data_IF_612240339011
#
_entry.id   IF_612240339011
#
_cell.length_a   1.000
_cell.length_b   1.000
_cell.length_c   1.000
_cell.angle_alpha   90.00
_cell.angle_beta   90.00
_cell.angle_gamma   90.00
#
_symmetry.space_group_name_H-M   'P 1'
#
loop_
_entity.id
_entity.type
_entity.pdbx_description
1 polymer ?
#
# COMPACT_ATOMS: atom_id res chain seq x y z
N UNK A 1 -35.42 51.84 -0.09
CA UNK A 1 -35.87 51.86 1.79
C UNK A 1 -35.36 50.16 1.42
N UNK A 2 -34.10 49.93 1.69
CA UNK A 2 -33.43 50.23 3.12
C UNK A 2 -34.18 49.76 4.34
N UNK A 3 -33.66 48.83 4.87
CA UNK A 3 -32.84 47.68 5.72
C UNK A 3 -33.04 46.62 6.23
N UNK A 4 -31.96 46.02 6.51
CA UNK A 4 -31.34 44.56 6.18
C UNK A 4 -31.44 43.74 8.10
N UNK A 5 -31.82 42.21 8.06
CA UNK A 5 -31.46 41.56 8.90
C UNK A 5 -30.32 40.08 8.97
N UNK A 6 -29.34 40.31 9.11
CA UNK A 6 -28.50 39.88 10.15
C UNK A 6 -28.57 37.97 10.13
N UNK A 7 -27.35 37.78 9.78
CA UNK A 7 -26.85 36.39 9.84
C UNK A 7 -26.48 35.89 11.25
N UNK A 8 -26.80 34.65 11.69
CA UNK A 8 -25.51 34.13 11.98
C UNK A 8 -25.02 32.90 11.64
N UNK A 9 -23.59 32.68 11.53
CA UNK A 9 -23.19 31.51 11.46
C UNK A 9 -22.85 30.89 12.92
N UNK A 10 -22.64 29.60 12.61
CA UNK A 10 -21.53 29.15 13.59
C UNK A 10 -20.21 28.87 13.24
N UNK A 11 -19.05 29.20 12.65
CA UNK A 11 -18.38 28.54 12.90
C UNK A 11 -17.62 27.32 13.66
N UNK A 12 -18.27 26.35 13.70
CA UNK A 12 -17.54 25.01 14.35
C UNK A 12 -16.67 24.20 13.08
N UNK A 13 -15.71 24.44 13.10
CA UNK A 13 -13.75 23.82 12.94
C UNK A 13 -13.97 22.67 13.76
N UNK A 14 -14.86 21.70 13.29
CA UNK A 14 -14.38 20.24 13.53
C UNK A 14 -13.06 19.75 12.86
N UNK A 15 -11.96 20.15 13.67
CA UNK A 15 -11.21 19.31 13.58
C UNK A 15 -11.03 18.31 13.71
N UNK A 16 -11.34 17.37 12.72
CA UNK A 16 -11.43 15.61 12.63
C UNK A 16 -9.81 14.83 12.98
N UNK A 17 -9.57 15.10 14.29
CA UNK A 17 -7.91 14.49 14.31
C UNK A 17 -8.50 12.85 14.25
N UNK A 18 -7.57 12.12 13.21
CA UNK A 18 -7.66 11.18 13.16
C UNK A 18 -7.44 10.38 14.22
N UNK A 19 -8.73 9.76 14.23
CA UNK A 19 -8.89 8.65 15.08
C UNK A 19 -8.66 7.41 15.02
N UNK A 20 -7.66 6.66 15.18
CA UNK A 20 -7.51 5.18 14.88
C UNK A 20 -8.53 4.24 15.57
N UNK A 21 -9.18 3.28 14.89
CA UNK A 21 -10.62 2.66 15.13
C UNK A 21 -9.46 1.59 15.91
N UNK A 22 -9.61 1.49 17.36
CA UNK A 22 -8.88 -0.19 18.20
C UNK A 22 -9.01 -1.19 17.50
N UNK A 23 -10.77 -1.35 16.86
CA UNK A 23 -11.00 -2.44 16.54
C UNK A 23 -10.50 -3.37 15.30
N UNK A 24 -9.94 -2.57 14.82
CA UNK A 24 -9.62 -3.54 13.50
C UNK A 24 -7.75 -3.62 13.36
N UNK A 25 -6.66 -3.32 14.26
CA UNK A 25 -5.54 -3.57 14.28
C UNK A 25 -5.24 -5.25 13.38
N UNK A 26 -6.48 -6.25 13.70
CA UNK A 26 -6.38 -7.49 13.55
C UNK A 26 -6.45 -7.75 12.12
N UNK A 27 -6.64 -7.08 11.01
CA UNK A 27 -6.63 -7.80 9.69
C UNK A 27 -5.00 -7.59 8.68
N UNK A 28 -4.36 -7.36 9.50
CA UNK A 28 -2.89 -8.37 8.88
C UNK A 28 -2.93 -9.42 8.49
N UNK A 29 -3.59 -10.05 7.18
CA UNK A 29 -2.92 -11.02 7.14
C UNK A 29 -1.67 -11.50 7.49
N UNK A 30 -1.97 -12.47 8.17
CA UNK A 30 -0.68 -13.74 8.75
C UNK A 30 -0.38 -14.56 7.08
N UNK A 31 -0.27 -14.09 6.37
CA UNK A 31 0.79 -15.03 5.16
C UNK A 31 2.17 -15.39 5.69
N UNK A 32 1.64 -16.72 6.79
CA UNK A 32 3.21 -17.22 6.79
C UNK A 32 3.61 -17.50 5.54
N UNK A 33 4.76 -17.23 4.99
CA UNK A 33 6.00 -17.25 4.31
C UNK A 33 6.90 -18.48 4.41
N UNK A 34 6.68 -19.89 3.84
CA UNK A 34 7.23 -21.12 4.27
C UNK A 34 8.57 -20.32 2.80
N UNK A 35 9.82 -20.26 3.19
CA UNK A 35 10.79 -20.41 2.79
C UNK A 35 11.29 -21.05 1.51
N UNK A 36 11.50 -20.97 0.34
CA UNK A 36 11.26 -21.74 -0.47
C UNK A 36 13.42 -22.03 -0.59
N UNK A 37 13.83 -22.67 0.11
CA UNK A 37 15.24 -22.95 -0.31
C UNK A 37 15.01 -23.63 -1.88
N UNK A 38 15.90 -22.93 -2.48
CA UNK A 38 16.44 -23.53 -3.48
C UNK A 38 17.93 -24.32 -3.28
N UNK A 39 17.99 -25.24 -3.29
CA UNK A 39 18.91 -25.88 -3.00
C UNK A 39 19.65 -26.54 -4.57
N UNK A 40 20.65 -26.10 -4.89
CA UNK A 40 21.16 -26.39 -6.46
C UNK A 40 22.30 -27.71 -5.90
N UNK A 41 21.60 -28.57 -6.84
CA UNK A 41 23.06 -29.88 -7.46
C UNK A 41 22.66 -30.49 -8.15
N UNK A 42 23.90 -30.04 -9.01
CA UNK A 42 23.93 -30.72 -10.26
C UNK A 42 24.34 -32.32 -9.69
N UNK A 43 24.17 -33.09 -10.01
CA UNK A 43 25.63 -34.39 -11.09
C UNK A 43 24.52 -35.11 -12.17
N UNK A 44 25.51 -35.30 -12.89
CA UNK A 44 24.83 -36.52 -14.02
C UNK A 44 24.92 -38.02 -13.62
N UNK A 45 24.19 -38.89 -14.64
CA UNK A 45 24.49 -39.90 -15.02
C UNK A 45 23.91 -40.77 -16.10
N UNK A 46 23.88 -40.87 -17.41
CA UNK A 46 23.70 -41.97 -18.34
C UNK A 46 23.21 -42.95 -18.00
N UNK A 47 21.95 -43.15 -18.83
CA UNK A 47 22.83 -44.22 -20.19
C UNK A 47 21.16 -45.20 -21.00
N UNK A 48 21.51 -44.61 -22.49
CA UNK A 48 21.11 -46.11 -23.79
C UNK A 48 19.61 -45.88 -23.32
N UNK A 49 19.03 -45.99 -25.09
CA UNK A 49 18.85 -46.36 -26.01
C UNK A 49 18.36 -45.91 -27.19
N UNK A 50 18.87 -45.42 -28.23
CA UNK A 50 17.90 -45.71 -30.07
C UNK A 50 17.06 -45.40 -30.14
N UNK A 51 17.24 -44.99 -31.80
CA UNK A 51 16.52 -44.84 -32.89
C UNK A 51 15.49 -44.13 -32.98
N UNK A 52 15.14 -43.37 -34.35
CA UNK A 52 15.37 -43.44 -35.88
C UNK A 52 15.02 -42.12 -36.28
N UNK A 53 15.77 -41.67 -37.66
CA UNK A 53 15.23 -40.95 -38.49
C UNK A 53 14.56 -39.36 -38.19
N UNK A 54 14.97 -38.68 -38.94
CA UNK A 54 13.74 -37.51 -39.17
C UNK A 54 14.73 -36.41 -39.19
N UNK A 55 14.65 -35.55 -41.08
CA UNK A 55 15.40 -34.83 -41.15
C UNK A 55 15.09 -33.00 -40.45
N UNK A 56 16.49 -33.00 -40.33
CA UNK A 56 17.00 -31.56 -39.68
C UNK A 56 16.95 -30.23 -40.69
N UNK A 57 15.93 -29.67 -40.71
CA UNK A 57 15.67 -28.36 -41.54
C UNK A 57 16.60 -27.21 -40.37
N UNK A 58 17.44 -26.44 -41.04
CA UNK A 58 18.59 -25.27 -40.48
C UNK A 58 17.47 -23.68 -41.04
N UNK A 59 16.65 -23.71 -39.92
CA UNK A 59 16.19 -22.47 -39.76
C UNK A 59 16.58 -21.46 -38.33
N UNK A 60 17.95 -20.77 -38.70
CA UNK A 60 18.14 -20.06 -37.50
C UNK A 60 16.75 -18.92 -37.29
N UNK A 61 15.97 -18.88 -36.36
CA UNK A 61 15.11 -17.73 -35.63
C UNK A 61 16.29 -16.76 -34.60
N UNK A 62 16.52 -16.30 -35.05
CA UNK A 62 17.05 -15.11 -34.13
C UNK A 62 16.18 -14.12 -33.49
N UNK A 63 15.41 -14.27 -32.35
CA UNK A 63 14.28 -14.03 -31.84
C UNK A 63 15.70 -13.15 -30.26
N UNK A 64 15.32 -11.14 -30.20
CA UNK A 64 15.91 -10.91 -29.68
C UNK A 64 14.77 -10.45 -28.20
N UNK A 65 15.55 -11.73 -27.46
CA UNK A 65 15.02 -11.45 -26.04
C UNK A 65 15.57 -10.34 -25.45
N UNK A 66 14.32 -9.03 -25.61
CA UNK A 66 14.60 -8.54 -24.66
C UNK A 66 14.04 -8.17 -23.00
N UNK A 67 14.24 -8.76 -22.13
CA UNK A 67 13.76 -8.64 -21.00
C UNK A 67 15.03 -7.59 -20.11
N UNK A 68 14.36 -6.66 -20.06
CA UNK A 68 14.34 -5.20 -20.01
C UNK A 68 13.97 -5.74 -18.26
N UNK A 69 15.17 -6.32 -17.45
CA UNK A 69 15.72 -6.12 -16.11
C UNK A 69 16.22 -4.89 -16.01
N UNK A 70 15.71 -3.38 -16.00
CA UNK A 70 16.30 -2.55 -15.76
C UNK A 70 14.94 -1.99 -14.65
N UNK A 71 15.84 -1.84 -13.03
CA UNK A 71 15.04 -0.93 -12.45
C UNK A 71 14.77 0.37 -13.20
N UNK A 72 13.71 1.00 -13.17
CA UNK A 72 13.24 2.10 -13.88
C UNK A 72 14.19 3.20 -13.26
N UNK A 73 14.42 4.33 -14.01
CA UNK A 73 15.15 5.55 -13.24
C UNK A 73 13.96 6.52 -13.31
N UNK A 74 14.35 6.86 -12.26
CA UNK A 74 13.52 8.02 -11.39
C UNK A 74 12.59 9.08 -12.85
N UNK A 75 13.38 8.87 -14.06
CA UNK A 75 13.30 10.25 -14.66
C UNK A 75 12.29 9.36 -16.37
N UNK A 76 12.25 8.29 -15.78
CA UNK A 76 11.77 7.24 -17.32
C UNK A 76 9.71 7.57 -17.09
N UNK A 77 9.08 8.43 -17.77
CA UNK A 77 7.58 8.52 -18.31
C UNK A 77 7.41 7.31 -18.75
N UNK A 78 6.21 6.70 -18.31
CA UNK A 78 5.57 5.30 -18.47
C UNK A 78 3.86 5.46 -18.30
N UNK A 79 3.26 5.16 -19.37
CA UNK A 79 1.80 5.32 -19.48
C UNK A 79 1.49 4.09 -18.56
N UNK A 80 0.16 4.37 -17.24
CA UNK A 80 0.19 3.66 -16.24
C UNK A 80 -1.53 3.29 -16.61
N UNK A 81 -2.14 2.50 -16.27
CA UNK A 81 -3.87 2.53 -16.38
C UNK A 81 -3.81 2.67 -14.58
N UNK A 82 -4.38 3.54 -14.37
CA UNK A 82 -5.55 3.83 -13.38
C UNK A 82 -6.59 3.62 -12.98
N UNK A 83 -6.61 3.12 -11.63
CA UNK A 83 -7.57 2.91 -10.96
C UNK A 83 -8.14 3.98 -9.39
N UNK A 84 -8.97 4.37 -10.08
CA UNK A 84 -9.51 5.42 -8.31
C UNK A 84 -10.20 4.72 -7.20
N UNK A 85 -9.74 4.86 -6.31
CA UNK A 85 -10.50 4.26 -5.27
C UNK A 85 -10.32 4.90 -3.93
N UNK A 86 -11.59 5.29 -2.87
CA UNK A 86 -10.88 5.65 -1.57
C UNK A 86 -10.64 5.39 -0.47
N UNK A 87 -9.58 4.73 -0.74
CA UNK A 87 -8.53 4.32 -0.15
C UNK A 87 -7.05 4.81 -0.60
N UNK A 88 -6.14 3.98 0.08
CA UNK A 88 -4.40 4.77 -0.01
C UNK A 88 -3.89 2.98 0.01
N UNK A 89 -3.18 2.94 -1.34
CA UNK A 89 -2.28 1.57 -1.03
C UNK A 89 -0.91 1.47 -1.18
N UNK A 90 -0.49 1.50 -0.16
CA UNK A 90 1.60 1.58 0.03
C UNK A 90 1.96 0.50 -0.09
N UNK A 91 3.51 1.01 -0.28
CA UNK A 91 4.60 -0.40 -0.80
C UNK A 91 4.26 -1.29 -0.23
N UNK A 92 4.24 -2.42 -0.13
CA UNK A 92 4.32 -4.05 0.37
C UNK A 92 3.27 -4.29 0.97
N UNK A 93 2.32 -3.05 0.92
CA UNK A 93 0.57 -3.67 1.08
C UNK A 93 -0.09 -4.31 0.89
N UNK A 94 -1.33 -5.11 0.96
CA UNK A 94 -1.89 -5.95 0.42
C UNK A 94 -3.16 -5.73 0.12
N UNK A 95 -3.99 -5.61 -1.14
CA UNK A 95 -5.05 -5.09 -1.20
C UNK A 95 -5.90 -6.18 -2.13
N UNK A 96 -7.30 -6.98 -1.72
CA UNK A 96 -7.98 -7.88 -2.35
C UNK A 96 -9.04 -6.79 -2.63
N UNK A 97 -9.57 -6.92 -3.73
CA UNK A 97 -10.21 -6.24 -4.96
C UNK A 97 -11.16 -7.18 -5.60
N UNK A 98 -12.11 -6.98 -5.45
CA UNK A 98 -13.46 -7.13 -6.77
C UNK A 98 -13.84 -6.57 -7.44
N UNK A 99 -13.42 -6.75 -8.92
CA UNK A 99 -13.81 -6.41 -10.13
C UNK A 99 -14.77 -6.16 -10.87
N UNK A 100 -16.28 -5.84 -10.45
CA UNK A 100 -17.19 -5.51 -11.44
C UNK A 100 -17.76 -4.46 -12.52
N UNK A 101 -17.40 -3.19 -11.91
CA UNK A 101 -17.50 -2.08 -13.25
C UNK A 101 -17.27 -2.79 -14.46
N UNK A 102 -18.12 -2.40 -15.44
CA UNK A 102 -17.28 -2.60 -17.26
C UNK A 102 -16.04 -2.31 -17.44
N UNK A 103 -15.58 -0.88 -17.06
CA UNK A 103 -14.75 0.11 -16.44
C UNK A 103 -12.77 -1.38 -16.86
N UNK A 104 -13.35 -0.86 -15.43
CA UNK A 104 -12.35 -2.05 -14.91
C UNK A 104 -12.28 -3.66 -15.73
N UNK A 105 -13.17 -4.14 -15.99
CA UNK A 105 -13.03 -5.44 -16.48
C UNK A 105 -12.60 -5.33 -17.56
N UNK A 106 -12.30 -4.19 -18.56
CA UNK A 106 -12.06 -4.02 -19.24
C UNK A 106 -10.53 -4.16 -19.32
N UNK A 107 -10.13 -2.93 -18.23
CA UNK A 107 -8.89 -2.87 -18.16
C UNK A 107 -8.01 -4.13 -17.35
N UNK A 108 -9.13 -5.14 -16.89
CA UNK A 108 -8.07 -6.50 -16.12
C UNK A 108 -8.12 -7.78 -17.66
N UNK A 109 -8.68 -7.12 -18.84
CA UNK A 109 -8.43 -7.96 -19.89
C UNK A 109 -6.62 -7.23 -20.27
N UNK A 110 -7.08 -6.01 -20.41
CA UNK A 110 -5.81 -5.10 -20.98
C UNK A 110 -4.65 -6.09 -20.43
N UNK A 111 -4.51 -5.98 -18.62
CA UNK A 111 -3.26 -6.55 -17.89
C UNK A 111 -2.95 -8.05 -17.84
N UNK A 112 -4.14 -8.45 -17.73
CA UNK A 112 -3.71 -10.47 -18.43
C UNK A 112 -2.79 -10.23 -19.63
N UNK A 113 -2.72 -9.40 -20.30
CA UNK A 113 -1.20 -9.41 -21.56
C UNK A 113 -0.44 -8.51 -21.13
N UNK A 114 -0.24 -8.17 -20.26
CA UNK A 114 0.91 -6.87 -20.13
C UNK A 114 1.52 -7.47 -19.05
N UNK A 115 1.61 -6.70 -18.39
CA UNK A 115 2.63 -6.54 -17.03
C UNK A 115 1.80 -7.11 -15.09
N UNK A 116 0.58 -6.92 -15.57
CA UNK A 116 -0.36 -7.03 -14.23
C UNK A 116 -0.04 -5.97 -13.45
N UNK A 117 0.06 -4.88 -13.73
CA UNK A 117 0.46 -3.48 -12.93
C UNK A 117 -0.58 -2.57 -13.40
N UNK A 118 -1.14 -1.86 -12.60
CA UNK A 118 -1.67 -0.53 -12.43
C UNK A 118 -1.75 0.89 -11.07
N UNK A 119 -1.99 1.91 -11.54
CA UNK A 119 -1.72 2.55 -10.33
C UNK A 119 -3.30 2.66 -9.21
N UNK A 120 -2.53 2.19 -8.23
CA UNK A 120 -3.93 2.51 -7.11
C UNK A 120 -3.44 4.41 -6.58
N UNK A 121 -4.72 4.94 -7.07
CA UNK A 121 -4.96 6.48 -6.83
C UNK A 121 -6.05 6.58 -6.32
N UNK A 122 -5.59 7.86 -5.15
CA UNK A 122 -6.97 8.20 -4.04
C UNK A 122 -7.30 9.09 -4.22
N UNK A 123 -9.16 8.91 -4.28
CA UNK A 123 -10.20 10.10 -4.70
C UNK A 123 -11.53 10.07 -3.66
N UNK A 124 -11.44 11.13 -3.35
CA UNK A 124 -12.40 11.78 -2.64
C UNK A 124 -13.34 12.80 -3.14
N UNK A 125 -14.51 12.43 -2.82
CA UNK A 125 -15.45 13.45 -3.17
C UNK A 125 -15.21 14.86 -3.06
N UNK A 126 -14.49 15.80 -1.89
CA UNK A 126 -14.54 16.75 -1.63
C UNK A 126 -13.03 17.57 -1.98
N UNK A 127 -11.78 16.54 -2.19
CA UNK A 127 -10.74 17.19 -3.28
C UNK A 127 -10.37 16.49 -4.18
N UNK A 128 -10.92 15.62 -4.42
CA UNK A 128 -10.97 14.88 -5.81
C UNK A 128 -9.81 13.76 -6.28
N UNK A 129 -9.33 13.68 -7.39
CA UNK A 129 -8.00 12.74 -6.94
C UNK A 129 -6.57 13.20 -7.01
N UNK A 130 -5.69 12.02 -6.14
CA UNK A 130 -4.71 13.01 -5.65
C UNK A 130 -3.69 12.70 -6.54
N UNK A 131 -2.10 13.25 -6.56
CA UNK A 131 -1.45 13.15 -7.41
C UNK A 131 -0.30 12.01 -7.48
N UNK A 132 -0.64 11.70 -6.16
CA UNK A 132 0.38 10.29 -5.90
C UNK A 132 -0.23 9.17 -5.45
N UNK A 133 0.48 7.97 -6.15
CA UNK A 133 -0.21 7.00 -6.14
C UNK A 133 0.90 5.78 -5.69
N UNK A 134 0.30 4.52 -5.77
CA UNK A 134 0.90 3.64 -5.76
C UNK A 134 0.80 2.49 -6.70
N UNK A 135 1.35 1.74 -7.52
CA UNK A 135 1.34 0.61 -8.10
C UNK A 135 1.18 -0.82 -7.70
N UNK A 136 -0.35 -1.10 -7.90
CA UNK A 136 -0.71 -2.60 -7.71
C UNK A 136 0.00 -3.53 -8.86
N UNK A 137 0.55 -4.54 -7.92
CA UNK A 137 0.40 -5.77 -8.90
C UNK A 137 -0.08 -6.97 -8.75
N UNK A 138 -1.08 -7.21 -9.33
CA UNK A 138 -1.62 -8.48 -9.34
C UNK A 138 -0.76 -9.94 -9.19
N UNK A 139 -0.67 -9.92 -7.85
CA UNK A 139 -0.07 -11.58 -7.25
C UNK A 139 -1.20 -12.94 -7.38
N UNK A 140 -2.55 -12.29 -7.34
CA UNK A 140 -3.58 -13.66 -7.77
C UNK A 140 -4.50 -12.60 -8.30
N UNK A 141 -5.59 -14.04 -9.38
CA UNK A 141 -6.48 -13.91 -9.86
C UNK A 141 -7.32 -14.22 -10.29
N UNK A 142 -8.82 -14.28 -9.63
CA UNK A 142 -9.69 -15.48 -10.38
C UNK A 142 -10.82 -15.10 -11.17
N UNK A 143 -11.38 -15.05 -12.22
CA UNK A 143 -12.41 -15.35 -13.30
C UNK A 143 -13.52 -15.45 -12.72
N UNK A 144 -14.53 -14.87 -12.48
CA UNK A 144 -16.10 -15.54 -11.85
C UNK A 144 -16.68 -15.99 -13.15
N UNK A 145 -18.15 -15.97 -12.86
CA UNK A 145 -18.78 -16.46 -14.02
C UNK A 145 -19.49 -15.23 -14.77
N UNK A 146 -19.22 -14.09 -14.03
CA UNK A 146 -20.15 -13.06 -14.79
C UNK A 146 -18.85 -12.32 -15.28
N UNK A 147 -17.80 -12.82 -15.65
CA UNK A 147 -16.53 -11.91 -16.01
C UNK A 147 -15.80 -10.61 -15.21
N UNK A 148 -16.47 -10.87 -13.86
CA UNK A 148 -16.22 -10.61 -12.87
C UNK A 148 -14.60 -10.62 -12.07
N UNK A 149 -14.05 -10.16 -11.60
CA UNK A 149 -13.00 -10.40 -10.94
C UNK A 149 -12.83 -10.37 -9.62
N UNK A 150 -12.45 -11.12 -8.78
CA UNK A 150 -11.87 -11.01 -7.88
C UNK A 150 -9.81 -11.53 -7.59
N UNK A 151 -9.30 -10.28 -7.30
CA UNK A 151 -8.03 -10.34 -7.17
C UNK A 151 -7.52 -9.68 -5.94
N UNK A 152 -5.70 -10.25 -5.92
CA UNK A 152 -5.22 -9.91 -4.62
C UNK A 152 -3.91 -9.30 -5.29
N UNK A 153 -3.89 -7.82 -4.77
CA UNK A 153 -2.37 -7.23 -5.72
C UNK A 153 -2.08 -7.10 -4.64
N UNK A 154 -0.18 -6.82 -4.62
CA UNK A 154 0.50 -6.24 -3.41
C UNK A 154 1.10 -4.86 -4.20
N UNK A 155 1.05 -3.69 -3.63
CA UNK A 155 1.68 -2.31 -3.73
C UNK A 155 3.41 -2.31 -4.23
N UNK A 156 3.83 -1.76 -4.79
CA UNK A 156 5.07 -1.90 -5.27
C UNK A 156 5.69 -0.27 -4.89
N UNK A 157 6.00 0.34 -5.91
CA UNK A 157 6.15 1.80 -6.45
C UNK A 157 5.34 2.81 -5.98
N UNK A 158 5.74 4.08 -5.26
CA UNK A 158 4.89 5.36 -5.21
C UNK A 158 5.41 5.42 -7.33
N UNK A 159 4.24 6.46 -7.34
CA UNK A 159 4.07 6.92 -8.84
C UNK A 159 3.49 8.26 -8.49
N UNK A 160 4.18 9.34 -9.59
CA UNK A 160 3.31 10.36 -9.02
C UNK A 160 2.72 10.89 -10.92
N UNK A 161 1.48 11.31 -10.77
CA UNK A 161 1.11 11.62 -12.59
C UNK A 161 1.18 12.87 -12.77
N UNK A 162 1.87 12.91 -14.09
CA UNK A 162 1.77 14.09 -14.46
C UNK A 162 1.30 14.73 -15.39
N UNK A 163 0.50 13.83 -16.34
CA UNK A 163 -0.48 14.21 -16.98
C UNK A 163 -1.54 12.55 -17.29
N UNK A 164 -3.27 13.01 -17.35
CA UNK A 164 -3.89 12.35 -18.28
C UNK A 164 -3.91 11.97 -19.47
N UNK A 165 -3.31 11.12 -20.53
CA UNK A 165 -3.19 10.42 -21.50
C UNK A 165 -4.81 10.40 -22.44
N UNK A 166 -5.40 9.34 -21.23
CA UNK A 166 -6.87 8.98 -21.35
C UNK A 166 -7.68 8.94 -20.76
N UNK A 167 -8.80 9.12 -20.83
CA UNK A 167 -9.90 8.97 -19.90
C UNK A 167 -10.88 7.35 -19.66
N UNK A 168 -10.90 7.40 -21.27
CA UNK A 168 -12.39 6.31 -21.39
C UNK A 168 -11.40 4.90 -22.35
N UNK A 169 -11.72 3.76 -21.46
CA UNK A 169 -12.96 3.52 -20.85
C UNK A 169 -12.56 3.60 -19.13
N UNK A 170 -11.27 3.63 -18.90
CA UNK A 170 -10.41 3.81 -17.68
C UNK A 170 -9.54 4.78 -17.75
N UNK A 171 -8.63 5.11 -16.79
CA UNK A 171 -8.07 6.51 -16.60
C UNK A 171 -6.81 6.04 -17.29
N UNK A 172 -5.69 6.85 -18.09
CA UNK A 172 -4.83 6.48 -18.03
C UNK A 172 -3.54 7.27 -18.20
N UNK A 173 -2.44 7.46 -17.40
CA UNK A 173 -1.85 8.49 -16.99
C UNK A 173 -0.41 8.43 -17.68
N UNK A 174 0.19 9.67 -17.55
CA UNK A 174 1.83 9.39 -18.10
C UNK A 174 2.28 9.55 -16.53
N UNK A 175 2.89 9.06 -15.69
CA UNK A 175 3.51 8.88 -14.55
C UNK A 175 5.12 9.13 -14.56
N UNK A 176 5.49 9.79 -13.07
CA UNK A 176 6.63 9.31 -12.74
C UNK A 176 7.08 8.50 -11.81
N UNK A 177 8.49 7.84 -11.21
CA UNK A 177 8.63 6.93 -10.11
C UNK A 177 8.78 7.87 -9.00
N UNK A 178 8.74 7.76 -7.74
CA UNK A 178 8.67 8.32 -6.69
C UNK A 178 9.40 8.01 -5.69
N UNK A 179 10.56 7.92 -5.49
CA UNK A 179 11.57 7.25 -4.60
C UNK A 179 11.75 8.47 -3.37
N UNK A 180 12.07 8.04 -2.22
CA UNK A 180 12.39 8.75 -0.86
C UNK A 180 13.82 9.81 -1.58
N UNK A 181 13.92 10.48 -1.00
CA UNK A 181 15.03 11.38 -1.10
C UNK A 181 15.69 11.13 0.11
N UNK A 182 17.20 11.49 0.45
CA UNK A 182 17.99 11.42 1.67
C UNK A 182 17.27 13.07 2.20
N UNK A 183 17.01 13.12 3.69
CA UNK A 183 16.41 13.88 4.55
C UNK A 183 17.60 15.54 4.24
N UNK A 184 17.20 16.36 3.90
CA UNK A 184 17.62 17.65 3.22
C UNK A 184 19.09 18.45 4.59
N UNK A 185 18.39 18.08 6.22
CA UNK A 185 19.50 17.97 7.50
C UNK A 185 20.55 17.19 7.18
N UNK A 186 20.41 15.91 6.54
CA UNK A 186 21.26 14.76 6.80
C UNK A 186 21.59 14.10 8.33
N UNK A 187 21.34 14.42 9.56
CA UNK A 187 21.31 14.52 10.85
C UNK A 187 20.20 14.01 11.80
N UNK A 188 19.51 13.33 11.02
CA UNK A 188 18.06 12.53 11.30
C UNK A 188 18.72 11.30 11.71
N UNK A 189 18.18 10.86 13.02
CA UNK A 189 18.59 9.36 13.34
C UNK A 189 17.36 9.08 12.89
N UNK A 190 17.49 8.02 11.96
CA UNK A 190 15.92 7.35 11.00
C UNK A 190 15.95 5.96 11.93
N UNK A 191 16.63 5.77 12.10
CA UNK A 191 16.86 4.37 12.96
C UNK A 191 15.86 4.12 14.49
N UNK A 192 16.75 5.18 14.79
CA UNK A 192 15.83 6.00 16.40
C UNK A 192 14.45 5.90 16.61
N UNK A 193 14.20 7.13 15.46
CA UNK A 193 12.49 7.19 15.03
C UNK A 193 11.80 6.05 14.65
N UNK A 194 12.29 5.09 13.74
CA UNK A 194 11.95 3.88 13.51
C UNK A 194 11.29 3.13 14.96
N UNK A 195 12.65 2.74 15.66
CA UNK A 195 12.97 2.10 17.09
C UNK A 195 11.49 2.60 18.26
N UNK A 196 11.29 4.19 18.04
CA UNK A 196 10.54 4.91 18.49
C UNK A 196 9.31 4.43 18.11
N UNK A 197 8.54 4.80 16.77
CA UNK A 197 7.73 4.69 16.20
C UNK A 197 7.20 3.13 16.62
N UNK A 198 7.81 2.03 16.64
CA UNK A 198 7.52 0.85 17.12
C UNK A 198 7.42 0.24 18.11
N UNK A 199 7.86 1.06 19.31
CA UNK A 199 7.44 1.00 20.43
C UNK A 199 6.35 1.77 20.94
N UNK A 200 5.74 3.02 20.40
CA UNK A 200 4.19 3.99 20.05
C UNK A 200 3.31 2.44 19.46
N UNK A 201 3.56 1.74 18.43
CA UNK A 201 2.83 0.72 17.75
C UNK A 201 2.17 -0.29 19.23
N UNK A 202 3.23 -0.88 19.42
CA UNK A 202 2.97 -1.75 20.39
C UNK A 202 2.64 -1.54 21.78
N UNK A 203 2.23 -0.25 22.12
CA UNK A 203 1.49 0.11 23.76
C UNK A 203 0.03 0.54 22.90
N UNK A 204 0.28 1.16 21.47
CA UNK A 204 -1.31 1.42 21.11
C UNK A 204 -2.09 0.05 21.17
N UNK A 205 -1.42 -1.12 20.14
CA UNK A 205 -1.62 -2.24 20.16
C UNK A 205 -2.09 -3.05 21.52
N UNK A 206 -1.18 -3.10 22.99
CA UNK A 206 -1.90 -3.39 23.84
C UNK A 206 -2.79 -2.59 24.91
N UNK A 207 -2.86 -1.10 24.85
CA UNK A 207 -4.02 -0.54 24.94
C UNK A 207 -5.56 -0.99 24.00
N UNK A 208 -5.08 -1.14 22.82
CA UNK A 208 -6.22 -1.52 22.21
C UNK A 208 -6.90 -3.38 22.95
N UNK A 209 -6.08 -4.24 23.31
CA UNK A 209 -6.33 -5.39 23.21
C UNK A 209 -6.98 -5.42 24.57
N UNK A 210 -6.34 -4.59 25.62
CA UNK A 210 -7.30 -4.58 26.83
C UNK A 210 -8.57 -3.79 27.03
N UNK A 211 -8.77 -2.55 26.36
CA UNK A 211 -9.88 -2.05 25.78
C UNK A 211 -10.98 -3.03 25.37
N UNK A 212 -10.12 -3.87 24.05
CA UNK A 212 -11.33 -4.91 23.43
C UNK A 212 -11.39 -6.17 23.84
N UNK A 213 -10.81 -6.41 25.45
CA UNK A 213 -11.16 -7.65 26.12
C UNK A 213 -10.53 -9.46 25.27
N UNK A 214 -9.23 -8.82 24.37
CA UNK A 214 -8.93 -9.63 23.80
C UNK A 214 -7.51 -10.28 24.46
N UNK A 215 -6.96 -11.07 24.76
CA UNK A 215 -5.65 -11.51 25.54
C UNK A 215 -4.52 -11.01 24.93
N UNK A 216 -3.46 -10.98 26.00
CA UNK A 216 -2.68 -9.95 25.70
C UNK A 216 -1.53 -11.00 24.85
N UNK A 217 -1.30 -10.70 23.42
CA UNK A 217 -0.74 -11.66 22.60
C UNK A 217 0.78 -10.84 23.02
N UNK A 218 1.96 -11.48 23.20
CA UNK A 218 3.09 -10.08 23.38
C UNK A 218 3.01 -9.96 21.47
N UNK A 219 3.34 -8.67 21.50
CA UNK A 219 3.36 -8.09 20.45
C UNK A 219 4.90 -8.58 19.88
N UNK A 220 5.02 -9.25 19.00
CA UNK A 220 6.61 -10.16 18.11
C UNK A 220 6.85 -8.98 17.39
N UNK A 221 8.15 -8.29 17.15
CA UNK A 221 9.10 -7.77 16.42
C UNK A 221 7.83 -7.13 15.10
N UNK A 222 7.58 -6.26 15.05
CA UNK A 222 6.73 -5.60 14.26
C UNK A 222 7.62 -5.12 13.32
N UNK A 223 8.68 -4.75 13.23
CA UNK A 223 9.54 -4.28 12.14
C UNK A 223 10.01 -5.43 11.40
N UNK A 224 10.06 -6.78 11.87
CA UNK A 224 10.28 -7.86 11.28
C UNK A 224 11.57 -7.79 10.47
N UNK A 225 12.55 -7.20 10.46
CA UNK A 225 13.95 -6.67 10.06
C UNK A 225 13.87 -5.96 8.65
N UNK A 226 12.55 -5.34 8.72
CA UNK A 226 12.35 -3.84 7.67
C UNK A 226 13.25 -2.91 7.99
N UNK A 227 13.97 -2.30 6.87
CA UNK A 227 14.69 -1.53 7.17
C UNK A 227 13.58 -0.05 7.28
N UNK A 228 14.08 1.16 8.06
CA UNK A 228 13.35 2.19 8.64
C UNK A 228 12.30 2.91 7.04
N UNK A 229 12.84 3.11 6.09
CA UNK A 229 11.63 3.22 4.85
C UNK A 229 10.90 2.02 4.36
N UNK A 230 11.14 0.74 4.31
CA UNK A 230 9.76 0.17 4.37
C UNK A 230 8.63 -0.05 5.50
N UNK A 231 9.21 -0.13 6.16
CA UNK A 231 8.77 0.03 7.83
C UNK A 231 7.94 1.33 8.21
N UNK A 232 8.05 2.56 7.77
CA UNK A 232 7.05 3.54 7.74
C UNK A 232 5.95 3.77 6.42
N UNK A 233 6.49 3.23 5.63
CA UNK A 233 5.10 2.63 4.57
C UNK A 233 4.09 1.51 5.32
N UNK A 234 4.58 0.41 5.60
CA UNK A 234 3.67 -0.50 6.62
C UNK A 234 3.31 -0.18 7.78
N UNK A 235 3.59 1.39 8.63
CA UNK A 235 2.93 1.73 9.51
C UNK A 235 2.00 3.08 9.08
N UNK A 236 2.04 3.65 7.87
CA UNK A 236 0.90 4.17 7.41
C UNK A 236 -0.12 3.31 6.75
N UNK A 237 0.30 2.09 6.23
CA UNK A 237 -0.93 1.39 5.44
C UNK A 237 -1.67 0.88 6.59
N UNK A 238 -0.84 1.08 8.74
CA UNK A 238 -2.10 0.51 9.21
C UNK A 238 -3.12 1.52 9.78
N UNK A 239 -2.84 2.44 9.31
CA UNK A 239 -3.97 3.88 9.70
C UNK A 239 -5.03 3.65 9.22
N UNK A 240 -6.26 2.61 9.45
CA UNK A 240 -6.96 2.29 9.22
C UNK A 240 -8.42 3.57 9.35
N UNK A 241 -9.21 4.13 8.28
CA UNK A 241 -10.12 5.03 8.79
C UNK A 241 -9.43 6.07 8.49
N UNK A 242 -8.77 6.57 8.08
CA UNK A 242 -7.78 7.82 8.10
C UNK A 242 -7.14 8.14 6.51
N UNK A 243 -7.53 7.45 5.29
CA UNK A 243 -7.76 7.86 4.31
C UNK A 243 -6.32 9.30 4.09
N UNK A 244 -7.14 9.85 4.15
CA UNK A 244 -6.41 11.57 3.78
C UNK A 244 -4.93 11.36 4.77
N UNK A 245 -5.22 11.16 5.76
CA UNK A 245 -3.69 11.03 6.93
C UNK A 245 -2.68 9.90 6.06
N UNK A 246 -3.40 8.91 5.55
CA UNK A 246 -2.46 7.54 4.82
C UNK A 246 -2.04 8.27 3.53
N UNK A 247 -3.23 9.04 2.81
CA UNK A 247 -2.12 9.91 1.69
C UNK A 247 -1.18 10.62 1.80
N UNK A 248 -1.46 11.70 2.74
CA UNK A 248 -0.32 12.57 3.85
C UNK A 248 0.65 11.69 3.81
N UNK A 249 1.03 10.97 4.56
CA UNK A 249 1.85 9.51 4.50
C UNK A 249 2.58 9.36 3.14
N UNK A 250 2.11 8.87 2.24
CA UNK A 250 2.42 8.31 1.07
C UNK A 250 3.19 9.15 0.18
N UNK A 251 2.32 10.83 0.21
CA UNK A 251 2.83 12.13 -0.12
C UNK A 251 4.58 12.38 0.37
N UNK A 252 4.69 12.39 1.45
CA UNK A 252 6.19 12.67 1.88
C UNK A 252 7.11 11.65 1.46
N UNK A 253 8.18 12.69 0.64
CA UNK A 253 9.16 12.18 0.28
C UNK A 253 10.81 11.94 1.17
N UNK A 254 10.69 11.84 2.00
CA UNK A 254 11.43 12.02 3.34
C UNK A 254 10.78 10.81 4.34
N UNK A 255 12.07 9.71 4.12
CA UNK A 255 11.50 8.88 5.53
C UNK A 255 11.50 9.72 7.08
N UNK A 256 12.03 10.35 7.44
CA UNK A 256 12.49 10.90 8.64
C UNK A 256 10.87 11.41 8.64
N UNK A 257 10.62 12.53 8.18
CA UNK A 257 9.89 13.41 8.17
C UNK A 257 8.19 12.47 8.38
N UNK A 258 8.28 11.30 7.60
CA UNK A 258 7.31 9.92 7.21
C UNK A 258 6.96 9.42 9.13
N UNK A 259 8.07 9.29 9.21
CA UNK A 259 8.16 8.35 10.86
C UNK A 259 7.87 9.35 11.73
N UNK A 260 8.01 10.72 12.13
CA UNK A 260 8.35 11.79 12.99
C UNK A 260 6.71 12.02 12.73
N UNK A 261 6.15 11.89 11.71
CA UNK A 261 4.59 12.24 11.96
C UNK A 261 3.46 10.95 11.85
N UNK A 262 4.16 9.93 11.78
CA UNK A 262 3.89 8.36 12.16
C UNK A 262 3.42 8.29 13.88
N UNK A 263 5.00 8.77 14.32
CA UNK A 263 4.88 8.88 15.49
C UNK A 263 3.83 9.75 16.34
N UNK A 264 3.63 11.14 15.78
CA UNK A 264 2.60 11.95 16.82
C UNK A 264 1.28 11.28 16.39
N UNK A 265 0.76 11.29 15.12
CA UNK A 265 -0.36 10.28 15.27
C UNK A 265 -0.61 9.19 16.14
N UNK A 266 0.22 8.40 16.30
CA UNK A 266 0.23 7.55 17.13
C UNK A 266 0.40 7.80 18.71
N UNK A 267 1.19 8.38 19.03
CA UNK A 267 1.04 9.18 20.27
C UNK A 267 -0.67 9.87 20.52
N UNK A 268 -1.07 10.76 19.74
CA UNK A 268 -2.19 11.02 20.18
C UNK A 268 -3.17 10.53 20.15
N UNK A 269 -2.97 8.78 19.44
CA UNK A 269 -3.86 7.58 19.69
C UNK A 269 -3.87 6.97 21.23
N UNK A 270 -2.55 7.00 21.35
CA UNK A 270 -1.93 6.67 22.49
C UNK A 270 -2.72 7.25 24.00
N UNK A 271 -2.41 8.63 23.95
CA UNK A 271 -3.26 9.21 24.75
C UNK A 271 -4.52 9.75 24.72
N UNK A 272 -5.39 9.60 23.69
CA UNK A 272 -6.84 8.55 23.32
C UNK A 272 -7.29 7.33 24.28
N UNK A 273 -6.55 6.75 24.08
CA UNK A 273 -7.08 5.10 24.54
C UNK A 273 -6.38 5.12 26.30
N UNK A 274 -5.50 5.62 26.43
CA UNK A 274 -5.36 5.56 27.67
C UNK A 274 -6.21 6.48 28.91
N UNK A 275 -6.83 7.65 28.01
CA UNK A 275 -8.45 8.34 28.62
C UNK A 275 -9.35 7.53 28.69
N UNK A 276 -9.41 6.74 27.18
CA UNK A 276 -10.78 5.62 27.22
C UNK A 276 -10.58 4.42 28.13
N UNK A 277 -9.58 4.29 28.42
CA UNK A 277 -9.08 3.19 29.70
C UNK A 277 -9.55 3.67 31.08
N UNK A 278 -9.34 4.87 31.10
CA UNK A 278 -8.97 5.17 32.97
C UNK A 278 -10.80 5.23 32.72
N UNK A 279 -11.66 6.16 31.66
CA UNK A 279 -13.24 6.01 32.02
C UNK A 279 -14.01 4.70 32.10
N UNK A 280 -13.42 3.56 31.44
CA UNK A 280 -13.37 2.35 31.62
C UNK A 280 -13.93 1.68 33.16
N UNK A 281 -12.28 1.80 33.55
CA UNK A 281 -11.76 1.24 34.76
C UNK A 281 -13.11 1.97 35.71
N UNK A 282 -13.20 3.08 35.93
CA UNK A 282 -14.59 3.92 36.69
C UNK A 282 -15.54 3.28 36.61
N UNK A 283 -15.97 3.26 35.19
CA UNK A 283 -17.24 2.59 35.03
C UNK A 283 -17.67 1.43 34.02
N UNK A 284 -17.07 0.57 35.20
CA UNK A 284 -17.20 -1.46 34.70
C UNK A 284 -18.79 -1.08 34.13
N UNK A 285 -19.69 -1.69 33.15
CA UNK A 285 -20.16 -1.87 32.46
C UNK A 285 -20.88 -3.28 33.19
N UNK A 286 -21.59 -3.01 34.04
CA UNK A 286 -23.05 -4.16 35.13
C UNK A 286 -23.50 -5.11 33.65
#
# INVERSE_FOLDING_TARGET
MALPQILPSPSSSFTHKPHLNPSNFFLIPQFNNPQCQFSSKSLLQRRHRRNSNGVRCSASSSFPEKHHTGSPKSDDVVELPLFPLPLVLFPGAILPLQIFEFRYRIMMHTLLQTDLRFGVIYTDSATGTADVGCVGEVVKHERLVDDRFFLICKGQERFRVNKLVRSKPYLVAEVTWLEDRPSANGEDDVEGLANEVESYMKDVIRLSNRLNGKPEKEATDLRRNLFPTPFSFFVGSTFEGAPREQQALLELEDTAMRLKREKETLRNTLNYLSAASAVKDVFPSS
#
